data_IF_874989327123
#
_entry.id   IF_874989327123
#
_cell.length_a   1.000
_cell.length_b   1.000
_cell.length_c   1.000
_cell.angle_alpha   90.00
_cell.angle_beta   90.00
_cell.angle_gamma   90.00
#
_symmetry.space_group_name_H-M   'P 1'
#
loop_
_entity.id
_entity.type
_entity.pdbx_description
1 polymer ?
#
# COMPACT_ATOMS: atom_id res chain seq x y z
N UNK A 1 60.81 -34.67 8.73
CA UNK A 1 61.45 -35.83 7.18
C UNK A 1 60.18 -36.11 6.86
N UNK A 2 59.27 -35.09 5.67
CA UNK A 2 59.51 -35.36 4.47
C UNK A 2 59.29 -35.94 3.12
N UNK A 3 58.33 -36.02 2.13
CA UNK A 3 58.23 -36.25 0.46
C UNK A 3 57.15 -36.63 0.45
N UNK A 4 56.18 -35.67 0.13
CA UNK A 4 56.15 -35.41 -1.54
C UNK A 4 55.93 -36.68 -2.60
N UNK A 5 54.86 -36.95 -3.34
CA UNK A 5 53.93 -35.66 -4.60
C UNK A 5 53.11 -36.38 -5.40
N UNK A 6 52.87 -35.48 -5.89
CA UNK A 6 51.60 -35.99 -7.42
C UNK A 6 49.99 -35.98 -7.08
N UNK A 7 48.89 -35.29 -7.28
CA UNK A 7 48.39 -35.01 -9.08
C UNK A 7 47.54 -36.01 -9.18
N UNK A 8 46.52 -35.90 -9.51
CA UNK A 8 45.56 -35.30 -10.64
C UNK A 8 44.13 -35.59 -10.36
N UNK A 9 43.75 -34.55 -11.77
CA UNK A 9 42.48 -34.33 -12.13
C UNK A 9 41.65 -34.69 -13.31
N UNK A 10 40.94 -35.09 -12.85
CA UNK A 10 40.05 -35.90 -14.53
C UNK A 10 38.29 -35.66 -13.71
N UNK A 11 37.81 -34.61 -13.82
CA UNK A 11 36.70 -34.51 -15.39
C UNK A 11 35.62 -35.68 -15.25
N UNK A 12 34.47 -35.24 -14.91
CA UNK A 12 33.69 -35.70 -15.86
C UNK A 12 32.23 -34.58 -16.04
N UNK A 13 32.36 -34.22 -17.41
CA UNK A 13 31.61 -33.30 -17.87
C UNK A 13 30.25 -33.92 -18.09
N UNK A 14 29.32 -32.83 -17.63
CA UNK A 14 27.87 -32.76 -18.15
C UNK A 14 27.57 -31.92 -18.78
N UNK A 15 27.77 -31.16 -19.86
CA UNK A 15 27.44 -30.72 -20.91
C UNK A 15 25.87 -30.16 -20.62
N UNK A 16 25.17 -29.62 -19.94
CA UNK A 16 24.13 -29.32 -20.57
C UNK A 16 23.55 -28.24 -21.08
N UNK A 17 23.22 -27.71 -21.81
CA UNK A 17 22.78 -26.34 -22.73
C UNK A 17 21.70 -25.76 -21.72
N UNK A 18 22.76 -24.53 -22.21
CA UNK A 18 22.19 -22.95 -21.72
C UNK A 18 21.61 -22.55 -23.13
N UNK A 19 20.31 -22.40 -22.96
CA UNK A 19 19.61 -21.61 -24.38
C UNK A 19 19.68 -20.17 -23.42
N UNK A 20 21.17 -19.51 -24.45
CA UNK A 20 21.62 -18.05 -24.64
C UNK A 20 20.19 -17.09 -24.87
N UNK A 21 19.49 -17.01 -24.33
CA UNK A 21 18.29 -15.48 -24.59
C UNK A 21 18.69 -14.94 -25.22
N UNK A 22 18.77 -14.38 -26.96
CA UNK A 22 19.33 -13.18 -27.28
C UNK A 22 18.60 -11.99 -27.07
N UNK A 23 19.05 -10.79 -26.42
CA UNK A 23 18.60 -9.78 -25.83
C UNK A 23 18.00 -9.07 -27.33
N UNK A 24 16.43 -9.15 -27.94
CA UNK A 24 16.15 -8.34 -28.91
C UNK A 24 16.02 -6.97 -28.43
N UNK A 25 16.31 -5.95 -28.85
CA UNK A 25 16.36 -4.73 -28.14
C UNK A 25 15.40 -4.01 -28.92
N UNK A 26 13.72 -4.25 -28.83
CA UNK A 26 12.98 -3.58 -30.30
C UNK A 26 12.38 -2.08 -29.12
N UNK A 27 13.04 -1.16 -29.42
CA UNK A 27 12.34 0.39 -29.69
C UNK A 27 11.12 0.30 -30.41
N UNK A 28 10.65 0.68 -29.81
CA UNK A 28 9.36 1.19 -29.92
C UNK A 28 8.16 1.97 -29.34
N UNK A 29 8.22 3.40 -29.51
CA UNK A 29 7.09 4.67 -29.39
C UNK A 29 6.16 4.31 -28.01
N UNK A 30 6.68 5.25 -27.15
CA UNK A 30 5.54 5.76 -26.25
C UNK A 30 4.40 6.83 -26.95
N UNK A 31 3.12 6.46 -25.80
CA UNK A 31 2.90 7.53 -26.01
C UNK A 31 2.46 7.92 -25.39
N UNK A 32 3.05 9.30 -25.35
CA UNK A 32 3.13 10.66 -24.29
C UNK A 32 1.18 11.11 -24.50
N UNK A 33 0.53 10.80 -22.72
CA UNK A 33 -0.61 11.83 -22.25
C UNK A 33 -0.11 12.48 -21.71
N UNK A 34 -0.25 14.05 -21.89
CA UNK A 34 -0.24 15.11 -21.01
C UNK A 34 -1.24 15.05 -20.75
N UNK A 35 -1.33 15.51 -19.11
CA UNK A 35 -2.69 15.55 -17.89
C UNK A 35 -4.09 16.80 -18.56
N UNK A 36 -4.90 16.16 -18.26
CA UNK A 36 -6.13 16.90 -18.38
C UNK A 36 -6.93 16.94 -17.27
N UNK A 37 -6.95 18.60 -16.78
CA UNK A 37 -7.99 18.99 -16.07
C UNK A 37 -8.62 18.64 -14.06
N UNK A 38 -7.91 19.81 -13.95
CA UNK A 38 -7.67 20.97 -12.71
C UNK A 38 -9.58 20.69 -12.57
N UNK A 39 -10.04 20.52 -11.35
CA UNK A 39 -11.22 21.06 -11.27
C UNK A 39 -11.63 21.51 -9.88
N UNK A 40 -11.35 23.20 -9.90
CA UNK A 40 -11.60 24.07 -9.00
C UNK A 40 -12.74 24.26 -8.70
N UNK A 41 -12.91 24.45 -7.25
CA UNK A 41 -14.12 25.08 -6.37
C UNK A 41 -13.81 25.99 -5.30
N UNK A 42 -13.92 26.94 -5.58
CA UNK A 42 -13.80 27.96 -4.42
C UNK A 42 -15.01 28.99 -4.33
N UNK A 43 -15.67 29.54 -2.82
CA UNK A 43 -16.72 29.20 -1.90
C UNK A 43 -17.68 30.18 -2.25
N UNK A 44 -18.54 29.71 -1.45
CA UNK A 44 -20.02 30.52 -1.34
C UNK A 44 -20.28 30.87 -0.18
N UNK A 45 -20.33 32.24 0.45
CA UNK A 45 -20.83 32.68 1.39
C UNK A 45 -22.07 33.13 2.02
N UNK A 46 -22.91 33.53 3.10
CA UNK A 46 -23.45 34.06 3.67
C UNK A 46 -25.09 33.37 3.81
N UNK A 47 -25.94 33.65 4.70
CA UNK A 47 -26.11 35.35 5.38
C UNK A 47 -26.02 35.24 7.01
N UNK A 48 -25.43 35.78 7.29
CA UNK A 48 -25.28 36.34 9.16
C UNK A 48 -26.59 36.98 9.50
N UNK A 49 -27.36 36.34 10.81
CA UNK A 49 -28.21 36.89 11.60
C UNK A 49 -27.76 36.53 13.10
N UNK A 50 -27.67 37.42 13.87
CA UNK A 50 -27.43 37.55 15.61
C UNK A 50 -28.78 38.00 16.15
N UNK A 51 -29.61 37.91 16.87
CA UNK A 51 -28.44 37.03 18.54
C UNK A 51 -30.09 37.08 19.35
N UNK A 52 -29.68 36.44 20.53
CA UNK A 52 -30.39 36.81 21.70
C UNK A 52 -29.74 35.49 22.71
N UNK A 53 -29.65 36.05 24.31
CA UNK A 53 -28.87 35.79 25.03
C UNK A 53 -30.00 34.46 25.91
N UNK A 54 -29.45 33.53 26.30
CA UNK A 54 -29.33 32.86 27.91
C UNK A 54 -28.79 31.49 27.94
N UNK A 55 -27.89 31.20 28.47
CA UNK A 55 -27.42 30.07 29.36
C UNK A 55 -27.90 28.27 28.77
N UNK A 56 -27.08 27.76 28.34
CA UNK A 56 -26.79 26.66 28.87
C UNK A 56 -25.43 25.90 27.66
N UNK A 57 -24.56 25.23 28.36
CA UNK A 57 -23.43 24.37 28.12
C UNK A 57 -22.64 24.44 26.87
N UNK A 58 -21.72 25.60 26.53
CA UNK A 58 -21.05 25.28 25.01
C UNK A 58 -20.48 24.21 24.48
N UNK A 59 -21.39 24.09 23.40
CA UNK A 59 -20.97 23.03 22.12
C UNK A 59 -19.53 22.84 22.01
N UNK A 60 -18.36 22.18 22.12
CA UNK A 60 -17.32 22.18 21.60
C UNK A 60 -17.03 22.56 20.08
N UNK A 61 -16.74 23.97 19.79
CA UNK A 61 -16.27 24.07 18.45
C UNK A 61 -15.41 23.10 17.94
N UNK A 62 -15.30 22.66 16.76
CA UNK A 62 -14.50 21.98 16.01
C UNK A 62 -13.26 22.12 16.15
N UNK A 63 -12.26 20.80 17.03
CA UNK A 63 -11.13 21.21 17.47
C UNK A 63 -10.48 21.11 15.90
N UNK A 64 -9.47 22.13 16.19
CA UNK A 64 -8.01 22.22 14.70
C UNK A 64 -7.84 21.38 14.33
N UNK A 65 -7.93 20.12 13.45
CA UNK A 65 -7.99 18.86 13.51
C UNK A 65 -6.40 18.63 13.68
N UNK A 66 -6.03 17.93 14.32
CA UNK A 66 -4.73 17.60 14.59
C UNK A 66 -3.91 16.80 13.74
N UNK A 67 -2.28 17.13 13.43
CA UNK A 67 -2.13 16.92 12.02
C UNK A 67 -1.95 15.31 12.02
N UNK A 68 -1.90 14.59 12.92
CA UNK A 68 -2.36 12.56 12.65
C UNK A 68 -3.60 12.88 12.17
N UNK A 69 -4.60 13.39 12.29
CA UNK A 69 -6.05 13.60 12.29
C UNK A 69 -6.33 13.62 10.46
N UNK A 70 -5.31 14.50 10.20
CA UNK A 70 -5.42 15.00 8.61
C UNK A 70 -4.46 13.92 8.08
N UNK A 71 -3.30 13.24 8.31
CA UNK A 71 -2.57 12.45 8.00
C UNK A 71 -3.32 11.34 7.46
N UNK A 72 -4.28 10.90 8.78
CA UNK A 72 -5.42 9.42 8.97
C UNK A 72 -6.45 9.48 8.16
N UNK A 73 -6.73 10.80 7.53
CA UNK A 73 -7.77 11.15 6.63
C UNK A 73 -6.77 10.87 5.34
N UNK A 74 -5.64 11.28 4.79
CA UNK A 74 -4.71 11.02 3.75
C UNK A 74 -4.81 9.29 3.67
N UNK A 75 -4.39 8.42 4.55
CA UNK A 75 -4.14 7.29 4.35
C UNK A 75 -5.97 6.59 4.15
N UNK A 76 -7.03 6.73 4.62
CA UNK A 76 -8.10 6.34 4.53
C UNK A 76 -8.99 6.66 3.11
N UNK A 77 -8.35 7.70 2.57
CA UNK A 77 -8.45 7.90 0.75
C UNK A 77 -7.68 7.20 0.03
N UNK A 78 -6.71 7.03 -0.16
CA UNK A 78 -5.78 6.61 -0.70
C UNK A 78 -6.23 4.34 -0.41
N UNK A 79 -6.17 3.92 0.47
CA UNK A 79 -6.83 3.20 1.07
C UNK A 79 -8.19 3.16 0.33
N UNK A 80 -9.00 3.50 0.29
CA UNK A 80 -10.61 3.62 -0.62
C UNK A 80 -10.21 3.93 -1.75
N UNK A 81 -9.12 3.87 -2.54
CA UNK A 81 -8.35 4.22 -3.75
C UNK A 81 -7.55 2.94 -4.52
N UNK A 82 -6.81 2.45 -3.39
CA UNK A 82 -6.68 0.96 -3.43
C UNK A 82 -7.66 0.07 -3.75
N UNK A 83 -8.41 0.45 -2.63
CA UNK A 83 -10.24 -1.08 -2.86
C UNK A 83 -10.92 -0.65 -4.34
N UNK A 84 -10.64 0.72 -5.11
CA UNK A 84 -11.19 0.22 -6.09
C UNK A 84 -10.33 0.30 -7.32
N UNK A 85 -9.29 0.42 -7.53
CA UNK A 85 -8.55 0.05 -8.22
C UNK A 85 -8.52 -1.13 -8.99
N UNK A 86 -9.40 -2.38 -7.73
CA UNK A 86 -9.25 -3.72 -7.94
C UNK A 86 -10.77 -3.54 -8.90
N UNK A 87 -10.86 -2.46 -9.51
CA UNK A 87 -12.14 -3.25 -10.60
C UNK A 87 -12.08 -3.43 -11.85
N UNK A 88 -10.12 -3.07 -12.40
CA UNK A 88 -10.27 -3.29 -13.85
C UNK A 88 -9.42 -4.20 -14.11
N UNK A 89 -10.18 -5.23 -15.05
CA UNK A 89 -9.58 -6.86 -15.36
C UNK A 89 -8.56 -7.15 -16.28
N UNK A 90 -7.05 -6.02 -15.29
CA UNK A 90 -5.58 -6.27 -16.15
C UNK A 90 -4.85 -6.47 -14.49
N UNK A 91 -4.39 -7.64 -14.59
CA UNK A 91 -3.52 -7.98 -12.85
C UNK A 91 -2.20 -6.92 -13.14
N UNK A 92 -1.76 -6.90 -13.87
CA UNK A 92 -0.47 -6.15 -13.90
C UNK A 92 -0.80 -4.39 -13.84
N UNK A 93 -1.84 -3.90 -14.70
CA UNK A 93 -2.13 -2.45 -14.26
C UNK A 93 -2.64 -2.37 -12.84
N UNK A 94 -3.36 -3.09 -12.79
CA UNK A 94 -3.77 -3.12 -10.95
C UNK A 94 -2.77 -3.03 -9.71
N UNK A 95 -1.47 -3.63 -9.88
CA UNK A 95 -0.40 -3.22 -9.38
C UNK A 95 0.57 -2.22 -9.44
N UNK A 96 0.43 -2.02 -10.47
CA UNK A 96 1.22 -0.52 -11.35
C UNK A 96 0.40 0.32 -10.44
N UNK A 97 -0.97 0.62 -10.67
CA UNK A 97 -1.98 1.30 -10.18
C UNK A 97 -1.67 1.82 -8.62
N UNK A 98 -2.02 0.57 -7.75
CA UNK A 98 -1.80 0.26 -6.38
C UNK A 98 -0.33 1.17 -5.73
N UNK A 99 0.76 0.57 -6.51
CA UNK A 99 2.11 1.15 -6.31
C UNK A 99 1.70 2.60 -6.20
N UNK A 100 1.50 3.38 -7.45
CA UNK A 100 1.42 4.89 -7.84
C UNK A 100 0.34 5.60 -6.32
N UNK A 101 -0.79 4.97 -5.97
CA UNK A 101 -1.10 5.13 -4.93
C UNK A 101 -0.78 4.92 -3.97
N UNK A 102 0.31 4.26 -3.46
CA UNK A 102 0.63 3.93 -2.02
C UNK A 102 2.16 5.37 -2.39
N UNK A 103 2.81 5.36 -3.44
CA UNK A 103 3.53 6.28 -3.48
C UNK A 103 3.00 7.90 -3.59
N UNK A 104 2.14 8.28 -3.72
CA UNK A 104 1.23 9.33 -3.63
C UNK A 104 0.66 9.47 -2.20
N UNK A 105 0.46 8.60 -1.57
CA UNK A 105 0.57 8.77 -0.54
C UNK A 105 1.43 9.01 0.50
N UNK A 106 2.51 8.78 0.26
CA UNK A 106 3.94 9.22 1.44
C UNK A 106 4.24 10.15 0.49
N UNK A 107 4.11 10.90 -0.71
CA UNK A 107 4.22 11.84 -0.95
C UNK A 107 2.91 13.22 -0.38
N UNK A 108 2.18 12.84 -0.16
CA UNK A 108 1.08 13.91 0.99
C UNK A 108 0.90 13.49 2.03
N UNK A 109 1.20 12.16 3.06
CA UNK A 109 2.41 12.47 4.00
C UNK A 109 3.50 13.09 4.26
N UNK A 110 4.30 13.10 3.73
CA UNK A 110 5.78 14.28 3.77
C UNK A 110 5.42 15.68 3.51
N UNK A 111 4.51 16.09 2.69
CA UNK A 111 4.03 17.79 2.27
C UNK A 111 3.56 17.83 3.69
N UNK A 112 2.98 16.78 4.54
CA UNK A 112 1.80 17.39 5.21
C UNK A 112 2.93 17.46 6.45
N UNK A 113 4.25 16.78 6.84
CA UNK A 113 5.16 17.41 8.14
C UNK A 113 5.99 18.12 7.47
N UNK A 114 5.80 18.73 6.19
CA UNK A 114 7.23 19.38 5.74
C UNK A 114 8.37 18.87 5.52
N UNK A 115 8.58 17.40 4.79
CA UNK A 115 9.73 17.08 4.79
C UNK A 115 9.98 16.62 3.14
N UNK A 116 10.85 16.57 2.57
CA UNK A 116 11.34 16.47 1.80
C UNK A 116 10.63 14.89 0.79
N UNK A 117 9.88 15.02 -0.27
CA UNK A 117 9.97 13.80 -0.68
C UNK A 117 10.60 13.29 -1.85
N UNK A 118 11.04 11.81 -2.24
CA UNK A 118 11.82 11.33 -3.04
C UNK A 118 11.03 10.12 -3.57
N UNK A 119 10.39 10.10 -5.03
CA UNK A 119 9.64 8.95 -5.16
C UNK A 119 10.46 7.65 -5.60
N UNK A 120 11.99 7.81 -6.00
CA UNK A 120 12.57 6.75 -5.86
C UNK A 120 12.98 5.80 -4.69
N UNK A 121 12.70 6.53 -3.30
CA UNK A 121 13.26 6.16 -2.03
C UNK A 121 11.48 5.78 -1.45
N UNK A 122 10.65 6.09 -1.73
CA UNK A 122 9.29 6.18 -1.41
C UNK A 122 8.99 4.62 -2.10
N UNK A 123 9.41 4.42 -3.34
CA UNK A 123 9.45 3.07 -4.13
C UNK A 123 10.16 1.45 -3.32
N UNK A 124 11.27 2.21 -3.13
CA UNK A 124 12.13 0.95 -2.41
C UNK A 124 12.04 1.02 -0.90
N UNK A 125 11.08 1.86 0.17
CA UNK A 125 10.83 1.79 0.81
C UNK A 125 9.41 0.77 1.04
N UNK A 126 8.46 0.92 0.01
CA UNK A 126 7.58 0.04 -0.26
C UNK A 126 7.68 -1.06 -0.65
N UNK A 127 8.65 -1.36 -1.24
CA UNK A 127 9.31 -2.70 -1.96
C UNK A 127 9.65 -3.45 -0.70
N UNK A 128 10.16 -2.76 -0.05
CA UNK A 128 11.45 -3.30 1.38
C UNK A 128 10.18 -3.91 2.58
N UNK A 129 8.76 -3.22 2.50
CA UNK A 129 7.97 -3.21 3.56
C UNK A 129 7.31 -4.71 2.65
N UNK A 130 7.35 -4.34 1.79
CA UNK A 130 6.37 -5.74 0.77
C UNK A 130 7.21 -6.96 1.40
N UNK A 131 8.98 -6.59 0.51
CA UNK A 131 9.31 -7.77 1.20
C UNK A 131 9.01 -8.55 2.30
N UNK A 132 9.39 -7.66 3.49
CA UNK A 132 9.23 -7.67 4.91
C UNK A 132 7.90 -8.94 5.18
N UNK A 133 6.75 -8.36 4.62
CA UNK A 133 5.30 -9.36 4.79
C UNK A 133 5.38 -10.55 3.86
N UNK A 134 6.04 -10.72 3.03
CA UNK A 134 6.27 -12.17 1.80
C UNK A 134 7.25 -12.69 2.49
N UNK A 135 8.14 -12.18 2.40
CA UNK A 135 9.26 -13.33 2.83
C UNK A 135 9.25 -13.98 3.95
N UNK A 136 8.06 -13.45 4.97
CA UNK A 136 8.17 -14.49 6.28
C UNK A 136 7.10 -15.46 6.01
N UNK A 137 6.13 -15.70 4.83
CA UNK A 137 4.84 -16.20 4.40
C UNK A 137 4.74 -16.49 3.41
N UNK A 138 5.70 -16.02 2.39
CA UNK A 138 5.42 -16.40 1.00
C UNK A 138 5.09 -17.91 0.39
N UNK A 139 5.21 -19.15 1.26
CA UNK A 139 4.74 -20.40 1.21
C UNK A 139 2.99 -20.87 1.63
N UNK A 140 3.09 -19.49 2.56
CA UNK A 140 1.29 -19.81 2.76
C UNK A 140 0.23 -18.85 2.21
N UNK A 141 0.88 -17.56 1.48
CA UNK A 141 -0.33 -16.80 0.27
C UNK A 141 0.22 -17.63 -0.89
N UNK A 142 1.27 -17.67 -1.65
CA UNK A 142 1.32 -18.42 -2.43
C UNK A 142 0.44 -19.79 -2.60
N UNK A 143 0.46 -20.68 -1.83
CA UNK A 143 0.19 -21.56 -1.04
C UNK A 143 -1.67 -21.33 -1.28
N UNK A 144 -2.36 -20.25 -1.36
CA UNK A 144 -3.67 -20.29 -1.12
C UNK A 144 -4.14 -19.67 -2.55
N UNK A 145 -2.96 -19.29 -3.48
CA UNK A 145 -3.85 -19.29 -4.51
C UNK A 145 -4.02 -20.50 -5.38
N UNK A 146 -3.41 -21.56 -5.09
CA UNK A 146 -3.81 -23.05 -5.10
C UNK A 146 -5.27 -23.47 -4.94
N UNK A 147 -5.57 -23.09 -3.61
CA UNK A 147 -7.29 -23.16 -3.07
C UNK A 147 -7.95 -22.74 -4.74
N UNK A 148 -7.96 -22.62 -5.51
CA UNK A 148 -9.31 -21.44 -6.36
C UNK A 148 -9.13 -22.29 -7.32
N UNK A 149 -8.92 -23.98 -7.00
CA UNK A 149 -9.66 -25.09 -7.78
C UNK A 149 -10.68 -25.60 -7.23
N UNK A 150 -11.12 -25.15 -5.68
CA UNK A 150 -12.15 -26.15 -5.24
C UNK A 150 -13.40 -25.40 -4.72
N UNK A 151 -14.35 -24.46 -5.90
CA UNK A 151 -15.28 -23.89 -5.92
C UNK A 151 -16.12 -24.90 -4.77
N UNK A 152 -16.79 -24.17 -3.22
CA UNK A 152 -17.33 -24.98 -2.13
C UNK A 152 -16.83 -25.57 -0.93
N UNK A 153 -15.46 -25.35 -0.91
CA UNK A 153 -15.30 -25.86 0.39
C UNK A 153 -14.17 -24.99 0.92
N UNK A 154 -14.86 -24.00 2.23
CA UNK A 154 -14.12 -23.18 2.56
C UNK A 154 -15.27 -21.64 3.28
N UNK A 155 -16.23 -22.33 4.53
CA UNK A 155 -17.01 -21.26 4.64
C UNK A 155 -17.15 -20.51 5.97
N UNK A 156 -15.85 -21.31 6.25
CA UNK A 156 -15.53 -21.10 7.94
C UNK A 156 -14.38 -20.69 8.65
N UNK A 157 -13.05 -20.12 8.01
CA UNK A 157 -12.03 -19.46 8.06
C UNK A 157 -12.05 -18.55 7.19
N UNK A 158 -11.72 -17.31 8.14
CA UNK A 158 -11.36 -15.81 7.88
C UNK A 158 -10.81 -15.24 5.86
N UNK A 159 -11.64 -15.36 5.22
CA UNK A 159 -11.19 -15.31 4.09
C UNK A 159 -10.50 -13.81 3.90
N UNK A 160 -9.44 -13.69 3.95
CA UNK A 160 -8.57 -12.44 3.32
C UNK A 160 -8.39 -12.41 1.58
N UNK A 161 -9.05 -11.62 1.48
CA UNK A 161 -9.01 -11.61 0.18
C UNK A 161 -8.21 -10.55 -0.34
N UNK A 162 -7.52 -10.95 -2.01
CA UNK A 162 -6.80 -9.50 -2.59
C UNK A 162 -7.16 -8.23 -2.05
N UNK A 163 -8.17 -7.47 -2.29
CA UNK A 163 -8.32 -6.40 -2.20
C UNK A 163 -8.43 -5.73 0.00
N UNK A 164 -8.48 -6.69 0.68
CA UNK A 164 -8.32 -6.73 2.30
C UNK A 164 -6.76 -6.94 1.96
N UNK A 165 -6.34 -7.17 1.56
CA UNK A 165 -4.41 -7.62 1.93
C UNK A 165 -4.05 -6.37 1.36
N UNK A 166 -4.43 -5.68 0.00
CA UNK A 166 -3.64 -4.40 -0.25
C UNK A 166 -4.33 -2.96 0.32
N UNK A 167 -5.52 -3.07 0.61
CA UNK A 167 -6.22 -2.02 1.65
C UNK A 167 -5.42 -2.13 2.86
N UNK A 168 -5.13 -3.54 3.63
CA UNK A 168 -4.48 -3.39 4.89
C UNK A 168 -3.02 -2.99 4.79
N UNK A 169 -2.10 -3.81 4.13
CA UNK A 169 -1.00 -2.64 3.53
C UNK A 169 -0.92 -1.45 3.25
N UNK A 170 -1.24 -1.09 3.03
CA UNK A 170 -2.11 0.74 2.18
C UNK A 170 -1.93 1.41 3.04
N UNK A 171 -2.75 0.65 4.49
CA UNK A 171 -2.97 1.21 6.42
C UNK A 171 -2.20 1.03 6.67
N UNK A 172 -1.19 0.13 7.19
CA UNK A 172 -0.07 -0.19 7.70
C UNK A 172 0.80 0.75 7.44
N UNK A 173 1.07 0.64 6.12
CA UNK A 173 2.23 1.71 5.12
C UNK A 173 2.21 3.18 6.27
N UNK A 174 0.87 4.04 5.79
CA UNK A 174 1.16 4.84 6.02
C UNK A 174 1.02 5.44 7.32
N UNK A 175 0.14 4.32 8.62
CA UNK A 175 0.70 4.33 9.86
C UNK A 175 2.02 4.54 10.27
N UNK A 176 2.39 3.76 9.92
CA UNK A 176 4.38 3.28 10.28
C UNK A 176 5.06 4.70 9.68
N UNK A 177 4.64 5.55 8.79
CA UNK A 177 5.15 6.44 8.15
C UNK A 177 5.08 7.71 9.03
N UNK A 178 3.82 7.95 8.95
CA UNK A 178 3.53 8.69 10.39
C UNK A 178 3.82 8.67 11.30
N UNK A 179 3.85 7.55 12.16
CA UNK A 179 4.84 7.39 13.53
C UNK A 179 6.56 7.54 13.21
N UNK A 180 6.86 7.25 12.06
CA UNK A 180 8.05 7.90 12.25
C UNK A 180 8.25 9.08 11.77
N UNK A 181 7.28 9.83 11.26
CA UNK A 181 7.60 11.37 10.89
C UNK A 181 7.07 12.38 11.79
N UNK A 182 6.01 11.64 13.02
CA UNK A 182 5.99 12.30 14.07
C UNK A 182 7.08 12.14 15.03
N UNK A 183 8.12 11.41 15.04
CA UNK A 183 8.96 10.67 15.68
C UNK A 183 10.85 12.04 15.06
N UNK A 184 10.21 12.48 14.42
CA UNK A 184 11.19 13.68 13.78
C UNK A 184 11.93 13.18 12.57
N UNK A 185 11.73 11.74 11.98
CA UNK A 185 12.23 10.84 11.12
C UNK A 185 11.76 11.43 9.56
N UNK A 186 12.54 11.45 8.39
CA UNK A 186 12.52 11.65 6.95
C UNK A 186 12.41 9.99 6.52
N UNK A 187 11.91 10.32 5.23
CA UNK A 187 12.06 8.98 4.11
C UNK A 187 13.72 8.69 3.71
N UNK A 188 14.98 9.64 4.31
CA UNK A 188 15.75 9.29 4.08
C UNK A 188 16.45 8.10 5.54
N UNK A 189 15.77 8.24 6.35
CA UNK A 189 16.51 7.85 7.78
C UNK A 189 15.79 6.46 7.80
N UNK A 190 14.43 6.86 7.29
CA UNK A 190 13.91 5.62 7.56
C UNK A 190 14.17 3.81 7.43
N UNK A 191 14.29 3.26 8.47
CA UNK A 191 14.80 1.71 8.20
C UNK A 191 13.44 0.60 8.54
N UNK A 192 13.07 0.22 7.42
CA UNK A 192 12.09 -0.89 7.59
C UNK A 192 12.15 -1.88 8.55
N UNK A 193 13.92 -1.95 9.07
CA UNK A 193 13.86 -3.36 9.62
C UNK A 193 13.51 -2.90 11.57
N UNK A 194 13.78 -1.79 11.58
CA UNK A 194 13.18 -1.00 12.62
C UNK A 194 12.03 -1.18 13.55
N UNK A 195 10.71 -0.80 11.91
CA UNK A 195 9.69 -0.94 12.27
C UNK A 195 8.96 -1.83 12.21
N UNK A 196 9.37 -2.99 11.44
CA UNK A 196 8.85 -4.59 11.20
C UNK A 196 7.32 -4.92 11.90
N UNK A 197 7.85 -4.94 13.55
CA UNK A 197 7.30 -5.28 14.25
C UNK A 197 5.73 -4.50 14.20
N UNK A 198 5.94 -3.36 14.37
CA UNK A 198 5.06 -2.29 14.29
C UNK A 198 3.93 -2.21 13.02
N UNK A 199 4.98 -2.17 11.98
CA UNK A 199 4.46 -2.70 10.48
C UNK A 199 3.23 -3.99 10.22
N UNK A 200 4.10 -5.08 11.15
CA UNK A 200 3.11 -6.42 11.21
C UNK A 200 1.81 -5.88 12.24
N UNK A 201 2.06 -5.62 13.33
CA UNK A 201 0.79 -5.29 14.29
C UNK A 201 -0.46 -4.31 13.61
N UNK A 202 0.60 -3.44 12.72
CA UNK A 202 -0.92 -2.08 12.37
C UNK A 202 -1.54 -3.40 11.29
N UNK A 203 -0.40 -4.09 10.04
CA UNK A 203 -1.11 -4.94 8.94
C UNK A 203 -2.31 -5.89 9.46
N UNK A 204 -1.70 -6.73 10.34
CA UNK A 204 -2.89 -7.51 11.25
C UNK A 204 -4.57 -7.03 11.43
N UNK A 205 -3.97 -5.74 12.04
CA UNK A 205 -5.19 -5.02 12.46
C UNK A 205 -6.20 -4.03 11.37
N UNK A 206 -5.42 -3.27 10.22
CA UNK A 206 -5.84 -3.50 9.15
C UNK A 206 -6.79 -4.07 8.24
N UNK A 207 -6.36 -5.65 8.20
CA UNK A 207 -7.24 -6.84 7.42
C UNK A 207 -8.40 -6.69 8.09
N UNK A 208 -8.83 -6.76 9.69
CA UNK A 208 -10.03 -6.52 9.90
C UNK A 208 -10.88 -5.20 9.80
N UNK A 209 -10.03 -4.24 9.94
CA UNK A 209 -10.44 -2.74 9.35
C UNK A 209 -11.20 -2.63 7.96
N UNK A 210 -10.02 -3.40 6.87
CA UNK A 210 -10.41 -2.92 5.83
C UNK A 210 -11.80 -4.27 5.25
N UNK A 211 -11.91 -5.17 5.76
CA UNK A 211 -12.69 -5.83 5.59
C UNK A 211 -14.26 -5.29 5.71
N UNK A 212 -14.20 -4.61 7.05
CA UNK A 212 -15.44 -3.96 7.58
C UNK A 212 -16.05 -3.04 6.60
N UNK A 213 -14.89 -2.31 5.81
CA UNK A 213 -14.99 -1.08 5.00
C UNK A 213 -15.50 -1.85 4.03
N UNK A 214 -15.43 -2.80 3.41
CA UNK A 214 -15.94 -3.68 2.20
C UNK A 214 -17.01 -4.31 2.23
N UNK A 215 -17.15 -4.74 3.33
CA UNK A 215 -18.91 -5.08 3.81
C UNK A 215 -19.46 -4.32 3.80
N UNK A 216 -19.45 -3.65 4.47
CA UNK A 216 -20.71 -2.03 4.50
C UNK A 216 -20.38 -1.72 3.04
N UNK A 217 -19.55 -1.29 1.81
CA UNK A 217 -20.00 -0.68 0.79
C UNK A 217 -20.68 -1.68 -0.25
N UNK A 218 -20.52 -3.44 0.29
CA UNK A 218 -21.62 -5.03 -0.37
C UNK A 218 -22.96 -4.48 0.43
N UNK A 219 -23.30 -4.33 1.45
CA UNK A 219 -24.73 -3.82 1.81
C UNK A 219 -25.29 -3.18 1.13
N UNK A 220 -23.89 -1.24 1.27
CA UNK A 220 -24.82 -0.21 0.61
C UNK A 220 -25.25 -0.24 -0.71
N UNK A 221 -24.44 -1.35 -1.50
CA UNK A 221 -24.72 -1.70 -3.14
C UNK A 221 -25.68 -1.96 -3.22
N UNK A 222 -26.22 -3.38 -2.27
CA UNK A 222 -27.47 -4.20 -2.68
C UNK A 222 -28.76 -3.55 -2.21
N UNK A 223 -28.61 -2.60 -0.98
CA UNK A 223 -29.81 -1.42 -0.49
C UNK A 223 -30.21 -0.51 -1.82
N UNK A 224 -29.98 -0.47 -2.77
CA UNK A 224 -30.03 0.64 -3.89
C UNK A 224 -31.24 0.03 -4.77
N UNK A 225 -32.55 0.48 -4.78
CA UNK A 225 -33.21 0.19 -5.74
C UNK A 225 -32.92 1.25 -7.48
N UNK A 226 -32.80 -0.15 -8.43
CA UNK A 226 -32.45 0.62 -9.55
C UNK A 226 -33.90 1.45 -10.37
#
# INVERSE_FOLDING_TARGET
MATETAQSNQSTEKKTDEPRIEVKEEATSAPEVEPKAEAKVEPNAGPKTEGTSRSSAAPKSPEPVSRVGRADAVIRRNVLWVLGAGLVPVPIVDMVAITGIQVKMLAELSELYDLSFREDIARKLIGSLLSGVLGVGAGAVIGASLGKLIPFVGHAFGIVTVPVISGAFTRALGKVFVMHFETGGTLLDFDPHKVRSYFKQEFENAKEYVADVQKSKEDSKATKPS
#
